data_IF_635228907168
#
_entry.id   IF_635228907168
#
_cell.length_a   1.000
_cell.length_b   1.000
_cell.length_c   1.000
_cell.angle_alpha   90.00
_cell.angle_beta   90.00
_cell.angle_gamma   90.00
#
_symmetry.space_group_name_H-M   'P 1'
#
loop_
_entity.id
_entity.type
_entity.pdbx_description
1 polymer ?
#
# COMPACT_ATOMS: atom_id res chain seq x y z
N UNK A 1 -25.48 2.46 -11.35
CA UNK A 1 -24.86 3.02 -10.38
C UNK A 1 -24.12 1.55 -9.74
N UNK A 2 -23.31 1.31 -9.79
CA UNK A 2 -22.66 -0.28 -9.58
C UNK A 2 -21.81 0.30 -8.37
N UNK A 3 -22.50 -0.27 -7.27
CA UNK A 3 -21.98 0.10 -6.05
C UNK A 3 -21.15 -1.11 -5.76
N UNK A 4 -19.47 -1.28 -5.53
CA UNK A 4 -18.76 -2.13 -5.64
C UNK A 4 -18.69 -1.87 -3.70
N UNK A 5 -19.38 -2.35 -2.84
CA UNK A 5 -19.13 -2.72 -1.56
C UNK A 5 -17.75 -3.15 -1.59
N UNK A 6 -17.22 -2.70 -0.37
CA UNK A 6 -15.38 -3.53 -0.84
C UNK A 6 -15.59 -3.88 0.93
N UNK A 7 -14.72 -4.81 1.75
CA UNK A 7 -15.15 -6.02 2.89
C UNK A 7 -14.12 -4.65 3.88
N UNK A 8 -13.56 -3.69 3.62
CA UNK A 8 -12.53 -3.06 4.70
C UNK A 8 -13.68 -2.70 6.15
N UNK A 9 -14.18 -3.34 6.58
CA UNK A 9 -15.47 -2.87 7.49
C UNK A 9 -14.75 -2.21 8.73
N UNK A 10 -13.15 -1.84 8.48
CA UNK A 10 -12.49 -1.08 9.57
C UNK A 10 -12.58 0.63 8.96
N UNK A 11 -12.81 1.12 9.77
CA UNK A 11 -12.78 2.68 9.71
C UNK A 11 -11.80 3.58 10.91
N UNK A 12 -11.15 4.48 10.38
CA UNK A 12 -10.49 5.20 11.00
C UNK A 12 -10.89 6.58 10.89
N UNK A 13 -10.58 7.24 12.31
CA UNK A 13 -10.77 8.53 12.55
C UNK A 13 -9.56 9.04 13.13
N UNK A 14 -8.68 10.45 12.73
CA UNK A 14 -7.97 10.91 13.16
C UNK A 14 -7.94 12.57 13.76
N UNK A 15 -7.35 12.44 14.57
CA UNK A 15 -7.85 14.02 15.96
C UNK A 15 -6.10 14.47 15.83
N UNK A 16 -5.61 15.76 15.57
CA UNK A 16 -4.70 15.90 15.82
C UNK A 16 -4.75 16.80 16.90
N UNK A 17 -3.73 16.09 17.95
CA UNK A 17 -3.54 16.98 19.36
C UNK A 17 -2.60 17.67 19.10
N UNK A 18 -1.39 17.65 18.55
CA UNK A 18 -0.52 19.15 18.65
C UNK A 18 -0.34 18.95 17.16
N UNK A 19 -0.13 20.61 17.02
CA UNK A 19 -0.36 21.08 15.13
C UNK A 19 1.36 20.44 15.13
N UNK A 20 2.04 20.10 13.53
CA UNK A 20 3.02 19.87 13.33
C UNK A 20 3.40 21.36 12.20
N UNK A 21 4.48 21.31 12.04
CA UNK A 21 4.85 22.75 11.49
C UNK A 21 5.58 22.48 9.96
N UNK A 22 5.81 23.49 8.96
CA UNK A 22 6.06 23.29 7.54
C UNK A 22 4.79 23.28 6.83
N UNK A 23 5.47 23.49 5.53
CA UNK A 23 4.20 23.58 4.51
C UNK A 23 4.03 22.30 3.78
N UNK A 24 4.76 21.04 4.03
CA UNK A 24 5.22 19.92 3.33
C UNK A 24 4.77 18.79 4.22
N UNK A 25 4.11 17.90 3.38
CA UNK A 25 3.72 16.31 4.11
C UNK A 25 4.34 15.71 3.76
N UNK A 26 4.89 14.38 3.97
CA UNK A 26 5.21 13.16 3.48
C UNK A 26 4.33 13.17 1.96
N UNK A 27 4.67 12.12 1.27
CA UNK A 27 4.42 11.36 -0.13
C UNK A 27 4.63 9.71 -0.08
N UNK A 28 4.01 9.51 -1.05
CA UNK A 28 4.21 8.19 -1.40
C UNK A 28 5.70 7.99 -1.33
N UNK A 29 6.51 6.94 -0.74
CA UNK A 29 7.72 7.06 -1.38
C UNK A 29 8.80 7.20 0.09
N UNK A 30 8.32 8.15 0.98
CA UNK A 30 8.90 9.15 1.84
C UNK A 30 9.24 8.06 2.71
N UNK A 31 10.49 8.31 3.36
CA UNK A 31 11.41 7.67 4.86
C UNK A 31 10.65 8.99 5.54
N UNK A 32 9.54 8.18 6.70
CA UNK A 32 9.35 8.79 7.88
C UNK A 32 9.95 8.47 9.50
N UNK A 33 10.47 9.59 9.92
CA UNK A 33 11.03 9.24 11.59
C UNK A 33 9.74 9.15 12.05
N UNK A 34 8.99 8.03 12.98
CA UNK A 34 7.48 8.58 14.02
C UNK A 34 8.07 7.77 15.02
N UNK A 35 7.38 7.97 16.69
CA UNK A 35 7.16 7.34 17.32
C UNK A 35 5.38 6.83 17.57
N UNK A 36 5.27 5.47 18.04
CA UNK A 36 4.03 5.14 18.21
C UNK A 36 3.78 4.91 19.43
N UNK A 37 2.77 5.19 20.23
CA UNK A 37 2.45 5.40 21.34
C UNK A 37 0.80 4.17 21.55
N UNK A 38 1.03 2.99 22.46
CA UNK A 38 0.14 2.31 22.25
C UNK A 38 -1.16 2.77 23.81
N UNK A 39 -2.06 3.49 23.49
CA UNK A 39 -3.24 3.63 24.94
C UNK A 39 -3.56 2.38 24.99
N UNK A 40 -3.37 1.77 26.42
CA UNK A 40 -3.79 0.69 27.07
C UNK A 40 -5.17 0.92 26.90
N UNK A 41 -6.34 0.61 25.92
CA UNK A 41 -7.55 0.10 26.11
C UNK A 41 -7.60 -0.93 26.08
N UNK A 42 -8.33 -1.48 27.58
CA UNK A 42 -8.57 -2.96 27.65
C UNK A 42 -8.67 -4.27 27.02
N UNK A 43 -8.07 -4.32 25.61
CA UNK A 43 -7.91 -5.84 25.10
C UNK A 43 -6.47 -5.73 24.91
N UNK A 44 -6.13 -7.17 24.82
CA UNK A 44 -5.14 -7.45 24.73
C UNK A 44 -4.75 -8.14 23.27
N UNK A 45 -4.65 -6.92 22.33
CA UNK A 45 -4.57 -6.74 21.09
C UNK A 45 -3.17 -7.82 20.71
N UNK A 46 -3.65 -8.53 19.41
CA UNK A 46 -2.35 -9.62 19.65
C UNK A 46 -1.14 -9.15 18.49
N UNK A 47 -0.21 -9.03 19.34
CA UNK A 47 1.55 -8.44 19.12
C UNK A 47 1.25 -8.52 17.27
N UNK A 48 0.72 -9.88 16.86
CA UNK A 48 1.09 -9.82 15.39
C UNK A 48 0.24 -9.04 14.69
N UNK A 49 -0.74 -8.23 15.43
CA UNK A 49 -1.46 -7.06 14.82
C UNK A 49 -0.92 -5.82 13.96
N UNK A 50 0.36 -5.86 15.01
CA UNK A 50 1.19 -4.32 14.63
C UNK A 50 2.80 -4.58 14.64
N UNK A 51 3.09 -6.11 14.49
CA UNK A 51 4.66 -6.38 14.30
C UNK A 51 5.30 -5.34 13.52
N UNK A 52 4.57 -4.99 12.52
CA UNK A 52 5.56 -3.98 11.64
C UNK A 52 5.26 -2.51 12.09
N UNK A 53 4.78 -2.42 13.15
CA UNK A 53 4.67 -1.17 13.55
C UNK A 53 5.62 -1.34 15.26
N UNK A 54 6.40 -2.41 15.47
CA UNK A 54 7.61 -2.42 16.67
C UNK A 54 8.50 -1.54 16.21
N UNK A 55 9.38 -1.30 17.28
CA UNK A 55 8.94 -1.13 18.60
C UNK A 55 8.50 0.16 18.61
N UNK A 56 7.36 -0.32 20.20
CA UNK A 56 6.44 0.63 20.75
C UNK A 56 7.15 1.97 21.60
N UNK A 57 6.90 3.14 21.26
CA UNK A 57 7.43 4.41 22.33
C UNK A 57 9.17 4.27 21.74
N UNK A 58 9.22 4.14 20.55
CA UNK A 58 10.47 4.24 20.13
C UNK A 58 10.52 5.16 19.08
N UNK A 59 11.55 5.70 18.04
CA UNK A 59 11.80 5.66 17.33
C UNK A 59 11.58 4.49 16.30
N UNK A 60 10.85 4.72 15.07
CA UNK A 60 10.78 3.64 14.32
C UNK A 60 10.93 4.55 12.74
N UNK A 61 11.76 3.87 11.87
CA UNK A 61 11.73 4.51 10.06
C UNK A 61 10.94 3.40 9.74
N UNK A 62 9.90 4.47 9.19
CA UNK A 62 8.72 4.16 8.28
C UNK A 62 8.70 4.11 6.65
N UNK A 63 8.70 2.90 5.58
CA UNK A 63 9.05 3.77 4.30
C UNK A 63 7.34 3.83 3.54
N UNK A 64 6.71 4.96 3.23
CA UNK A 64 5.60 4.97 2.79
C UNK A 64 5.26 4.28 1.99
N UNK A 65 4.23 3.39 1.52
CA UNK A 65 3.57 2.91 0.61
C UNK A 65 4.11 1.49 0.47
N UNK A 66 4.39 1.29 1.67
CA UNK A 66 4.98 -0.06 2.00
C UNK A 66 4.57 -1.12 3.36
N UNK A 67 3.56 -1.52 3.20
CA UNK A 67 3.35 -1.67 4.41
C UNK A 67 2.88 -3.25 4.60
N UNK A 68 2.68 -4.31 5.44
CA UNK A 68 2.52 -5.54 5.60
C UNK A 68 1.33 -6.02 6.84
N UNK A 69 0.68 -4.70 7.08
CA UNK A 69 -0.46 -4.81 7.73
C UNK A 69 -1.88 -3.94 7.85
N UNK A 70 -2.95 -4.20 7.93
CA UNK A 70 -4.08 -3.49 7.79
C UNK A 70 -3.74 -1.88 8.87
N UNK A 71 -3.51 -2.45 9.67
CA UNK A 71 -3.28 -0.97 10.67
C UNK A 71 -1.84 -0.51 10.36
N UNK A 72 -0.49 -1.00 9.57
CA UNK A 72 0.16 0.05 8.80
C UNK A 72 0.28 0.59 7.93
N UNK A 73 -1.27 -0.07 6.87
CA UNK A 73 -1.76 0.75 5.67
C UNK A 73 -2.22 2.48 6.21
N UNK A 74 -3.16 1.88 7.42
CA UNK A 74 -3.98 3.41 8.17
C UNK A 74 -2.94 3.98 8.51
N UNK A 75 -1.99 3.81 9.03
CA UNK A 75 -0.74 4.55 9.68
C UNK A 75 -0.20 5.00 8.62
N UNK A 76 0.38 4.89 7.44
CA UNK A 76 0.05 4.91 6.05
C UNK A 76 -0.41 6.09 5.67
N UNK A 77 -1.65 6.18 5.42
CA UNK A 77 -2.33 7.17 5.02
C UNK A 77 -2.71 8.36 5.87
N UNK A 78 -1.98 7.60 7.87
CA UNK A 78 -2.29 9.53 8.00
C UNK A 78 -1.47 9.86 8.59
N UNK A 79 -0.08 9.37 7.92
CA UNK A 79 1.26 9.99 7.98
C UNK A 79 1.51 10.97 6.47
N UNK A 80 0.54 10.71 5.63
CA UNK A 80 0.56 11.39 4.51
C UNK A 80 -0.24 12.37 5.07
N UNK A 81 -0.68 12.85 5.72
CA UNK A 81 -1.89 14.20 6.16
C UNK A 81 -0.99 14.80 7.27
N UNK A 82 0.36 14.24 7.66
CA UNK A 82 0.67 14.79 8.86
C UNK A 82 1.91 15.73 8.76
N UNK A 83 1.69 16.81 9.28
CA UNK A 83 3.11 17.63 9.17
C UNK A 83 3.89 17.32 10.33
N UNK A 84 5.64 17.84 9.83
CA UNK A 84 6.74 17.36 10.87
C UNK A 84 6.32 18.06 12.53
N UNK A 85 6.47 16.89 13.32
CA UNK A 85 6.40 17.27 14.57
C UNK A 85 4.89 16.92 15.34
N UNK A 86 4.00 16.80 14.12
CA UNK A 86 2.61 16.66 14.02
C UNK A 86 2.33 15.60 15.39
N UNK A 87 1.35 15.45 15.88
CA UNK A 87 1.32 14.59 16.89
C UNK A 87 -0.40 14.31 17.20
N UNK A 88 -1.09 12.86 16.58
CA UNK A 88 -2.47 13.00 16.45
C UNK A 88 -2.53 11.63 16.89
N UNK A 89 -3.98 11.45 17.36
CA UNK A 89 -4.51 10.08 17.81
C UNK A 89 -5.59 9.47 16.37
N UNK A 90 -4.92 8.04 16.38
CA UNK A 90 -5.85 7.49 15.45
C UNK A 90 -7.00 6.41 16.31
N UNK A 91 -8.08 6.41 16.27
CA UNK A 91 -9.22 5.42 16.08
C UNK A 91 -9.80 4.94 15.55
N UNK A 92 -9.22 3.78 15.31
CA UNK A 92 -10.09 2.62 14.47
C UNK A 92 -11.85 1.99 14.92
N UNK A 93 -12.86 1.93 14.25
CA UNK A 93 -13.66 1.07 14.32
C UNK A 93 -13.86 -0.13 13.94
N UNK A 94 -13.63 -1.52 14.23
CA UNK A 94 -14.22 -2.42 13.75
C UNK A 94 -15.76 -2.84 14.22
N UNK A 95 -16.23 -3.57 13.37
CA UNK A 95 -17.63 -4.33 13.28
C UNK A 95 -18.07 -5.09 14.76
N UNK A 96 -16.42 -5.74 14.95
CA UNK A 96 -16.96 -6.08 16.26
C UNK A 96 -16.91 -5.39 17.72
N UNK A 97 -17.09 -4.22 17.21
CA UNK A 97 -17.45 -2.96 18.42
C UNK A 97 -15.42 -3.28 19.32
N UNK A 98 -14.71 -3.64 18.66
CA UNK A 98 -13.17 -3.13 19.09
C UNK A 98 -12.89 -1.84 18.51
N UNK A 99 -12.82 -1.21 19.66
CA UNK A 99 -11.88 0.09 19.20
C UNK A 99 -10.03 0.16 19.63
N UNK A 100 -9.30 0.24 18.14
CA UNK A 100 -8.31 0.65 18.84
C UNK A 100 -7.99 1.56 18.92
N UNK A 101 -6.93 2.32 19.59
CA UNK A 101 -6.73 4.19 19.74
C UNK A 101 -4.93 3.61 19.87
N UNK A 102 -4.54 4.41 18.69
CA UNK A 102 -2.90 4.63 18.55
C UNK A 102 -2.75 6.52 18.50
N UNK A 103 -1.51 6.61 19.65
CA UNK A 103 -1.07 7.95 18.86
C UNK A 103 0.18 7.81 18.46
N UNK A 104 0.64 8.89 17.56
CA UNK A 104 1.59 8.52 16.87
C UNK A 104 2.51 10.20 16.79
N UNK A 105 3.43 10.30 16.70
CA UNK A 105 3.98 11.64 16.14
C UNK A 105 5.10 11.05 14.87
N UNK A 106 4.83 11.94 14.72
CA UNK A 106 5.83 12.17 13.03
C UNK A 106 6.96 13.09 13.41
N UNK A 107 8.01 12.49 13.53
CA UNK A 107 9.35 13.59 13.98
C UNK A 107 9.64 14.11 12.71
N UNK A 108 10.12 13.50 11.81
CA UNK A 108 10.80 14.09 10.44
C UNK A 108 10.37 13.23 9.49
N UNK A 109 10.45 13.97 8.40
CA UNK A 109 10.77 13.04 6.78
C UNK A 109 11.21 13.49 5.83
N UNK A 110 11.55 12.13 4.83
CA UNK A 110 12.17 12.87 3.94
C UNK A 110 11.38 12.57 2.56
N UNK A 111 10.97 13.60 1.82
CA UNK A 111 10.40 13.43 0.34
C UNK A 111 10.53 12.66 -0.43
N UNK A 112 10.03 11.82 -1.03
CA UNK A 112 11.11 11.20 -2.51
C UNK A 112 10.15 11.59 -3.68
N UNK A 113 10.87 11.50 -4.42
CA UNK A 113 10.72 12.02 -6.05
C UNK A 113 9.05 11.54 -7.10
N UNK A 114 8.43 12.42 -6.82
CA UNK A 114 6.74 12.09 -7.08
C UNK A 114 6.81 10.94 -8.64
N UNK A 115 6.20 10.08 -8.74
CA UNK A 115 6.17 9.03 -9.72
C UNK A 115 6.65 9.58 -11.07
N UNK A 116 6.12 10.26 -11.32
CA UNK A 116 6.74 11.28 -12.87
C UNK A 116 8.44 11.87 -13.06
N UNK A 117 8.64 11.70 -11.72
CA UNK A 117 10.24 12.41 -11.68
C UNK A 117 11.06 11.40 -11.21
N UNK A 118 10.53 9.91 -11.02
CA UNK A 118 11.71 8.68 -10.56
C UNK A 118 11.71 8.36 -12.32
N UNK A 119 13.20 7.80 -11.59
CA UNK A 119 14.50 6.93 -12.67
C UNK A 119 13.72 5.88 -13.26
N UNK A 120 13.94 5.12 -14.14
CA UNK A 120 13.64 3.70 -14.58
C UNK A 120 13.89 2.58 -13.85
N UNK A 121 14.81 2.77 -12.64
CA UNK A 121 15.32 1.63 -11.93
C UNK A 121 14.42 2.17 -10.56
N UNK A 122 13.76 3.04 -10.50
CA UNK A 122 13.01 3.39 -9.25
C UNK A 122 11.62 2.84 -9.02
N UNK A 123 11.11 3.11 -10.64
CA UNK A 123 9.77 2.84 -11.28
C UNK A 123 9.44 1.09 -11.03
N UNK A 124 10.49 0.29 -11.97
CA UNK A 124 10.93 -0.64 -11.49
C UNK A 124 11.02 -1.63 -10.17
N UNK A 125 11.34 -1.00 -9.05
CA UNK A 125 11.96 -1.84 -8.09
C UNK A 125 10.69 -1.40 -7.20
N UNK A 126 10.60 -0.30 -7.45
CA UNK A 126 8.65 0.12 -6.42
C UNK A 126 7.72 -0.38 -7.01
N UNK A 127 7.63 -1.04 -7.93
CA UNK A 127 6.90 -2.02 -8.80
C UNK A 127 6.71 -3.65 -8.24
N UNK A 128 7.79 -3.63 -8.29
CA UNK A 128 8.70 -4.95 -8.00
C UNK A 128 7.93 -5.41 -6.00
N UNK A 129 8.78 -4.17 -5.36
CA UNK A 129 8.27 -4.34 -4.04
C UNK A 129 6.66 -4.49 -3.96
N UNK A 130 6.37 -3.04 -4.44
CA UNK A 130 4.73 -3.31 -4.25
C UNK A 130 3.75 -4.62 -4.44
N UNK A 131 4.39 -5.34 -5.88
CA UNK A 131 3.99 -6.81 -6.09
C UNK A 131 4.24 -7.93 -4.98
N UNK A 132 5.28 -7.73 -4.48
CA UNK A 132 6.00 -8.48 -3.22
C UNK A 132 5.06 -8.46 -2.56
N UNK A 133 4.38 -7.15 -1.67
CA UNK A 133 4.08 -7.04 -0.82
C UNK A 133 1.89 -7.09 -0.49
N UNK A 134 2.13 -7.07 -1.89
CA UNK A 134 0.26 -7.53 -2.13
C UNK A 134 0.42 -9.34 -2.42
N UNK A 135 1.81 -9.90 -2.99
CA UNK A 135 1.33 -11.51 -2.78
C UNK A 135 1.52 -12.05 -1.13
N UNK A 136 1.89 -11.11 -0.30
CA UNK A 136 2.02 -11.31 1.34
C UNK A 136 0.47 -11.31 2.04
N UNK A 137 0.05 -10.55 1.03
CA UNK A 137 -1.76 -10.02 1.47
C UNK A 137 -2.56 -11.52 0.69
N UNK A 138 -2.10 -11.72 -0.55
CA UNK A 138 -3.05 -12.39 -0.84
C UNK A 138 -2.63 -13.77 -0.67
N UNK A 139 -1.78 -14.56 0.30
CA UNK A 139 -1.28 -15.62 0.77
C UNK A 139 -1.82 -15.59 2.21
N UNK A 140 -2.30 -14.37 2.58
CA UNK A 140 -2.72 -14.09 3.77
C UNK A 140 -4.37 -14.37 3.86
N UNK A 141 -4.91 -14.04 2.37
CA UNK A 141 -6.74 -14.53 2.31
C UNK A 141 -7.12 -12.97 2.32
N UNK A 142 -5.95 -12.05 2.30
CA UNK A 142 -6.43 -10.26 2.43
C UNK A 142 -6.59 -9.95 0.79
N UNK A 143 -7.43 -10.52 -0.08
CA UNK A 143 -7.05 -10.45 -1.45
C UNK A 143 -7.77 -9.14 -1.70
N UNK A 144 -8.78 -8.20 -1.21
CA UNK A 144 -8.65 -6.51 -1.54
C UNK A 144 -7.33 -5.78 -0.95
N UNK A 145 -6.53 -5.84 -0.03
CA UNK A 145 -5.54 -5.57 0.17
C UNK A 145 -4.30 -5.55 -0.80
N UNK A 146 -4.33 -7.63 -1.36
CA UNK A 146 -3.32 -7.93 -2.40
C UNK A 146 -3.70 -6.67 -4.18
N UNK A 147 -4.86 -6.83 -4.05
CA UNK A 147 -5.68 -6.09 -5.25
C UNK A 147 -5.33 -4.62 -5.42
N UNK A 148 -5.48 -3.73 -4.15
CA UNK A 148 -4.79 -2.72 -4.43
C UNK A 148 -3.52 -2.68 -4.32
N UNK A 149 -2.84 -3.23 -3.89
CA UNK A 149 -0.89 -3.01 -4.08
C UNK A 149 -0.75 -3.36 -5.66
N UNK A 150 -1.06 -4.98 -6.26
CA UNK A 150 -0.99 -5.26 -7.40
C UNK A 150 -1.35 -3.95 -8.27
N UNK A 151 -2.82 -3.36 -8.42
CA UNK A 151 -2.78 -2.05 -8.94
C UNK A 151 -1.89 -0.85 -9.21
N UNK A 152 -1.30 -0.80 -7.94
CA UNK A 152 -0.32 -0.16 -7.33
C UNK A 152 0.97 -0.11 -8.25
N UNK A 153 1.17 -1.52 -8.16
CA UNK A 153 2.81 -1.93 -9.00
C UNK A 153 2.35 -1.69 -10.44
N UNK A 154 1.24 -1.96 -10.73
CA UNK A 154 1.11 -1.75 -12.18
C UNK A 154 1.03 0.09 -12.69
N UNK A 155 0.38 0.48 -11.84
CA UNK A 155 0.72 1.79 -11.81
C UNK A 155 2.01 2.86 -12.07
N UNK A 156 3.12 2.42 -11.28
CA UNK A 156 4.46 2.45 -11.35
C UNK A 156 4.75 2.14 -12.86
N UNK A 157 4.50 0.45 -13.15
CA UNK A 157 5.21 0.40 -14.69
C UNK A 157 4.35 1.04 -15.53
N UNK A 158 2.86 1.03 -15.75
CA UNK A 158 2.27 1.88 -16.58
C UNK A 158 2.92 3.24 -16.94
N UNK A 159 3.50 4.23 -15.87
CA UNK A 159 4.73 5.55 -16.30
C UNK A 159 6.01 5.34 -16.75
N UNK A 160 6.48 3.76 -16.76
CA UNK A 160 7.62 3.53 -17.42
C UNK A 160 7.50 3.21 -19.20
N UNK A 161 6.31 2.90 -19.44
CA UNK A 161 6.11 2.66 -20.94
C UNK A 161 5.92 3.96 -22.04
N UNK A 162 5.88 4.94 -21.32
CA UNK A 162 5.56 6.44 -21.52
C UNK A 162 7.32 6.86 -21.86
N UNK A 163 8.23 6.24 -21.65
CA UNK A 163 9.76 6.94 -21.79
C UNK A 163 10.52 6.21 -22.96
N UNK A 164 9.75 4.95 -23.64
CA UNK A 164 10.50 4.14 -24.98
C UNK A 164 11.39 3.51 -24.01
N UNK A 165 11.57 2.91 -23.69
CA UNK A 165 12.65 1.79 -22.74
C UNK A 165 13.41 1.20 -23.60
N UNK A 166 14.68 1.09 -23.85
CA UNK A 166 15.13 0.27 -24.52
C UNK A 166 15.42 -1.39 -23.71
N UNK A 167 15.42 -2.52 -25.16
CA UNK A 167 14.95 -3.72 -25.30
C UNK A 167 15.44 -4.43 -24.00
N UNK A 168 16.75 -4.01 -23.15
CA UNK A 168 16.97 -4.91 -21.85
C UNK A 168 16.09 -4.84 -20.90
N UNK A 169 15.22 -3.37 -20.74
CA UNK A 169 14.13 -3.42 -19.77
C UNK A 169 12.66 -3.98 -20.14
N UNK A 170 12.67 -4.10 -21.75
CA UNK A 170 11.22 -4.46 -21.70
C UNK A 170 11.04 -5.92 -21.58
N UNK A 171 11.62 -6.50 -21.51
CA UNK A 171 11.70 -8.01 -21.66
C UNK A 171 11.10 -8.28 -20.08
N UNK A 172 12.26 -7.84 -19.15
CA UNK A 172 12.19 -7.34 -17.62
C UNK A 172 11.12 -6.89 -17.31
N UNK A 173 10.72 -6.23 -17.66
CA UNK A 173 8.80 -5.03 -17.32
C UNK A 173 7.68 -5.94 -18.37
N UNK A 174 7.83 -6.65 -19.06
CA UNK A 174 6.54 -7.11 -19.50
C UNK A 174 6.60 -8.37 -18.58
N UNK A 175 7.80 -9.55 -18.41
CA UNK A 175 7.54 -10.44 -17.57
C UNK A 175 6.59 -9.92 -16.12
N UNK A 176 6.87 -8.62 -15.84
CA UNK A 176 6.23 -8.31 -14.37
C UNK A 176 4.99 -7.83 -14.68
N UNK A 177 4.63 -7.00 -15.60
CA UNK A 177 3.23 -6.80 -16.28
C UNK A 177 2.37 -8.19 -16.17
N UNK A 178 2.97 -9.08 -16.93
CA UNK A 178 2.55 -10.04 -17.17
C UNK A 178 1.90 -10.98 -15.85
N UNK A 179 2.79 -11.05 -14.70
CA UNK A 179 2.61 -11.71 -13.77
C UNK A 179 0.99 -10.28 -12.67
N UNK A 180 1.78 -9.54 -12.78
CA UNK A 180 0.86 -8.59 -12.65
C UNK A 180 -1.01 -8.93 -12.89
N UNK A 181 -1.23 -8.59 -13.93
CA UNK A 181 -2.17 -9.04 -14.53
C UNK A 181 -3.08 -10.23 -13.98
N UNK A 182 -2.15 -11.45 -14.48
CA UNK A 182 -2.87 -12.41 -13.83
C UNK A 182 -2.87 -12.43 -12.12
N UNK A 183 -1.95 -11.92 -11.15
CA UNK A 183 -2.29 -11.52 -10.10
C UNK A 183 -3.53 -10.68 -9.72
N UNK A 184 -3.76 -9.67 -10.67
CA UNK A 184 -5.09 -8.64 -10.71
C UNK A 184 -6.48 -9.85 -10.54
N UNK A 185 -6.17 -10.49 -11.85
CA UNK A 185 -7.09 -11.49 -11.89
C UNK A 185 -7.51 -12.20 -11.09
N UNK A 186 -6.74 -13.02 -10.64
CA UNK A 186 -6.56 -14.04 -8.99
C UNK A 186 -7.52 -13.25 -8.04
N UNK A 187 -7.02 -12.01 -7.88
CA UNK A 187 -8.04 -11.43 -6.73
C UNK A 187 -9.56 -10.82 -7.13
N UNK A 188 -9.61 -10.75 -8.55
CA UNK A 188 -11.09 -10.66 -9.10
C UNK A 188 -12.06 -11.76 -9.10
N UNK A 189 -11.25 -12.23 -9.51
CA UNK A 189 -12.09 -13.74 -9.54
C UNK A 189 -12.60 -14.39 -8.11
N UNK A 190 -11.73 -13.94 -7.35
CA UNK A 190 -12.56 -14.89 -5.98
C UNK A 190 -13.93 -13.72 -5.30
N UNK A 191 -13.63 -12.32 -6.13
CA UNK A 191 -15.04 -11.44 -6.00
C UNK A 191 -16.18 -11.23 -7.14
N UNK A 192 -16.05 -12.42 -7.97
CA UNK A 192 -16.93 -12.39 -9.76
C UNK A 192 -16.60 -11.45 -9.85
N UNK A 193 -15.43 -10.70 -10.32
CA UNK A 193 -16.11 -9.33 -11.38
C UNK A 193 -15.53 -10.17 -12.69
N UNK A 194 -16.20 -11.25 -13.55
CA UNK A 194 -15.60 -11.71 -14.25
C UNK A 194 -15.21 -11.20 -15.72
N UNK A 195 -15.66 -9.69 -15.74
CA UNK A 195 -15.94 -8.73 -16.65
C UNK A 195 -14.09 -8.65 -16.81
N UNK A 196 -13.87 -7.65 -15.53
CA UNK A 196 -12.47 -7.22 -15.36
C UNK A 196 -11.15 -8.33 -15.50
N UNK A 197 -11.85 -9.74 -15.15
CA UNK A 197 -10.83 -10.43 -15.21
C UNK A 197 -10.75 -10.66 -16.79
N UNK A 198 -11.52 -11.14 -17.62
CA UNK A 198 -11.39 -10.67 -19.22
C UNK A 198 -10.43 -10.12 -19.50
N UNK A 199 -10.73 -8.75 -19.33
CA UNK A 199 -9.82 -7.70 -19.77
C UNK A 199 -8.54 -7.49 -19.40
N UNK A 200 -8.17 -8.69 -17.91
CA UNK A 200 -6.67 -8.22 -17.89
C UNK A 200 -5.84 -9.30 -18.28
N UNK A 201 -6.82 -10.37 -18.43
CA UNK A 201 -6.30 -11.78 -19.20
C UNK A 201 -6.27 -11.66 -20.43
N UNK A 202 -6.93 -10.69 -21.25
CA UNK A 202 -6.84 -10.37 -22.67
C UNK A 202 -5.38 -9.25 -22.40
N UNK A 203 -5.21 -8.03 -21.46
CA UNK A 203 -4.28 -7.64 -21.88
C UNK A 203 -2.79 -8.61 -21.62
N UNK A 204 -2.97 -9.41 -20.68
CA UNK A 204 -1.69 -10.41 -20.59
C UNK A 204 -1.34 -11.08 -21.87
N UNK A 205 -2.06 -11.68 -22.70
CA UNK A 205 -2.28 -12.09 -23.74
C UNK A 205 -1.74 -11.48 -25.21
N UNK A 206 -2.13 -10.06 -25.37
CA UNK A 206 -1.55 -9.26 -25.70
C UNK A 206 -0.04 -8.80 -25.92
N UNK A 207 0.23 -8.97 -24.76
CA UNK A 207 1.54 -9.24 -24.45
C UNK A 207 2.61 -10.28 -24.33
N UNK A 208 1.88 -11.49 -24.03
CA UNK A 208 2.58 -12.76 -24.64
C UNK A 208 1.34 -13.67 -24.69
N UNK A 209 1.05 -13.99 -25.70
CA UNK A 209 -0.14 -14.65 -26.69
C UNK A 209 -0.12 -16.38 -25.54
N UNK A 210 1.29 -16.72 -25.61
CA UNK A 210 1.53 -18.39 -25.19
C UNK A 210 1.28 -18.41 -23.21
N UNK A 211 0.76 -16.89 -22.85
CA UNK A 211 0.93 -17.00 -21.48
C UNK A 211 -0.30 -18.01 -20.80
N UNK A 212 0.43 -18.82 -19.89
CA UNK A 212 -0.26 -20.12 -19.63
C UNK A 212 -1.24 -19.63 -18.33
N UNK A 213 -1.11 -18.20 -17.60
CA UNK A 213 -1.61 -17.85 -16.49
C UNK A 213 -2.84 -17.33 -17.18
N UNK A 214 -2.97 -16.87 -17.97
CA UNK A 214 -4.22 -15.93 -18.74
C UNK A 214 -6.00 -16.65 -19.01
#
# INVERSE_FOLDING_TARGET
MTVYNLPDDITFTKTIIERGQGLHTPNEGSNCKIIIYFSPCDYSLNENFYADLLPLNEEINIHLGFYSSIISNYVHKCLITMKQNEYSQLNFNSNDNQQIQISIRLISFERFPEIYSMSINDLYDFALKHKENANKFFQNKHYFQAFKLYHRSLCYILNFVNEQPTNEYLDKFNQLILSIYSNISACQLIYGNNLNVIENCTSALEINSKYVKA
#
